data_IF_696871692429
#
_entry.id   IF_696871692429
#
_cell.length_a   1.000
_cell.length_b   1.000
_cell.length_c   1.000
_cell.angle_alpha   90.00
_cell.angle_beta   90.00
_cell.angle_gamma   90.00
#
_symmetry.space_group_name_H-M   'P 1'
#
loop_
_entity.id
_entity.type
_entity.pdbx_description
1 polymer ?
#
# COMPACT_ATOMS: atom_id res chain seq x y z
N UNK A 1 20.90 27.97 1.07
CA UNK A 1 19.72 26.71 1.47
C UNK A 1 18.77 26.65 -0.12
N UNK A 2 19.30 25.28 -0.28
CA UNK A 2 18.23 24.33 -1.71
C UNK A 2 16.96 25.19 -1.10
N UNK A 3 15.99 25.39 -1.92
CA UNK A 3 14.81 25.12 -1.72
C UNK A 3 14.08 24.43 -1.56
N UNK A 4 13.17 23.86 -0.40
CA UNK A 4 12.61 22.62 -0.55
C UNK A 4 11.92 22.20 -1.94
N UNK A 5 12.13 20.81 -2.36
CA UNK A 5 11.75 20.44 -3.58
C UNK A 5 10.35 20.74 -3.58
N UNK A 6 9.40 21.61 -3.70
CA UNK A 6 7.83 21.07 -3.91
C UNK A 6 7.50 20.68 -4.76
N UNK A 7 7.81 20.72 -6.07
CA UNK A 7 7.70 19.38 -7.04
C UNK A 7 8.03 18.29 -6.63
N UNK A 8 9.17 17.56 -6.34
CA UNK A 8 9.46 16.60 -6.21
C UNK A 8 7.83 15.82 -5.14
N UNK A 9 7.93 16.56 -4.10
CA UNK A 9 7.09 16.39 -2.82
C UNK A 9 5.72 16.49 -3.37
N UNK A 10 4.94 17.38 -4.52
CA UNK A 10 3.77 17.25 -4.98
C UNK A 10 3.66 15.60 -5.64
N UNK A 11 4.47 15.49 -6.43
CA UNK A 11 4.67 14.33 -7.27
C UNK A 11 4.88 12.87 -6.50
N UNK A 12 5.55 12.54 -5.26
CA UNK A 12 5.53 11.92 -4.22
C UNK A 12 4.00 11.31 -3.58
N UNK A 13 3.36 13.00 -3.31
CA UNK A 13 1.74 12.68 -2.79
C UNK A 13 1.06 12.42 -4.01
N UNK A 14 1.38 13.39 -4.84
CA UNK A 14 0.28 12.22 -6.05
C UNK A 14 0.46 10.55 -6.51
N UNK A 15 1.64 10.10 -6.36
CA UNK A 15 2.21 9.19 -7.23
C UNK A 15 1.10 7.80 -6.22
N UNK A 16 1.50 8.30 -4.91
CA UNK A 16 1.15 7.31 -3.21
C UNK A 16 -0.35 7.51 -3.35
N UNK A 17 -1.33 8.92 -3.54
CA UNK A 17 -2.60 8.49 -3.45
C UNK A 17 -3.54 8.06 -4.60
N UNK A 18 -2.78 8.35 -5.57
CA UNK A 18 -2.87 7.56 -6.80
C UNK A 18 -3.12 6.59 -7.01
N UNK A 19 -1.99 5.62 -6.67
CA UNK A 19 -1.97 4.41 -7.04
C UNK A 19 -2.45 3.97 -5.73
N UNK A 20 -2.43 4.16 -4.82
CA UNK A 20 -3.39 3.33 -3.80
C UNK A 20 -4.68 3.21 -3.74
N UNK A 21 -5.11 4.24 -4.33
CA UNK A 21 -6.93 4.77 -4.63
C UNK A 21 -6.75 3.44 -5.60
N UNK A 22 -6.14 3.57 -6.55
CA UNK A 22 -6.66 2.36 -7.69
C UNK A 22 -6.26 1.75 -7.13
N UNK A 23 -5.55 0.67 -6.24
CA UNK A 23 -5.25 -0.51 -5.69
C UNK A 23 -6.38 -1.21 -4.33
N UNK A 24 -6.95 0.28 -4.25
CA UNK A 24 -8.00 -0.21 -2.86
C UNK A 24 -9.31 0.05 -3.62
N UNK A 25 -9.24 0.41 -4.99
CA UNK A 25 -10.84 0.52 -5.66
C UNK A 25 -11.14 -0.86 -6.53
N UNK A 26 -10.10 -1.34 -7.05
CA UNK A 26 -10.04 -2.52 -8.00
C UNK A 26 -9.87 -3.65 -7.09
N UNK A 27 -9.15 -3.45 -5.85
CA UNK A 27 -8.87 -5.16 -5.50
C UNK A 27 -8.86 -4.91 -4.25
N UNK A 28 -8.99 -3.58 -2.95
CA UNK A 28 -9.23 -3.78 -2.08
C UNK A 28 -10.91 -3.50 -1.24
N UNK A 29 -11.32 -3.04 -2.23
CA UNK A 29 -12.76 -2.70 -2.01
C UNK A 29 -13.95 -3.96 -1.84
N UNK A 30 -13.63 -4.77 -3.45
CA UNK A 30 -14.57 -5.96 -3.08
C UNK A 30 -14.43 -7.39 -1.94
N UNK A 31 -12.92 -7.19 -1.78
CA UNK A 31 -12.57 -8.33 -0.59
C UNK A 31 -13.55 -7.72 0.57
N UNK A 32 -13.65 -6.65 1.05
CA UNK A 32 -14.11 -6.13 2.32
C UNK A 32 -15.98 -6.00 1.76
N UNK A 33 -16.55 -5.54 0.87
CA UNK A 33 -17.99 -5.26 0.41
C UNK A 33 -19.05 -6.88 -0.17
N UNK A 34 -17.71 -7.76 -0.10
CA UNK A 34 -18.46 -9.13 -0.83
C UNK A 34 -17.41 -10.31 -0.29
N UNK A 35 -17.17 -10.04 1.36
CA UNK A 35 -16.54 -10.63 2.32
C UNK A 35 -17.17 -12.41 1.89
N UNK A 36 -18.06 -13.20 1.91
CA UNK A 36 -18.32 -14.26 1.83
C UNK A 36 -18.09 -14.74 0.53
N UNK A 37 -18.51 -13.87 -1.06
CA UNK A 37 -17.73 -14.33 -1.97
C UNK A 37 -16.76 -14.80 -2.44
N UNK A 38 -15.58 -13.43 -1.73
CA UNK A 38 -14.28 -13.62 -1.50
C UNK A 38 -13.87 -14.51 -1.30
N UNK A 39 -14.26 -15.25 0.06
CA UNK A 39 -14.10 -16.63 1.05
C UNK A 39 -13.99 -17.72 0.15
N UNK A 40 -15.12 -17.91 -1.08
CA UNK A 40 -15.25 -19.50 -1.65
C UNK A 40 -14.07 -18.89 -3.05
N UNK A 41 -14.01 -18.05 -3.60
CA UNK A 41 -12.94 -17.54 -4.87
C UNK A 41 -11.53 -17.18 -4.47
N UNK A 42 -10.88 -16.77 -3.45
CA UNK A 42 -9.60 -16.49 -3.16
C UNK A 42 -8.74 -17.49 -3.32
N UNK A 43 -7.51 -17.42 -3.95
CA UNK A 43 -6.28 -18.58 -3.94
C UNK A 43 -5.93 -18.74 -2.88
N UNK A 44 -5.56 -19.55 -3.12
CA UNK A 44 -4.67 -19.66 -2.03
C UNK A 44 -3.56 -20.79 -1.98
N UNK A 45 -2.70 -20.03 -2.67
CA UNK A 45 -1.66 -21.26 -3.87
C UNK A 45 -0.53 -21.80 -2.57
N UNK A 46 -0.48 -21.52 -0.95
CA UNK A 46 -0.10 -21.70 0.43
C UNK A 46 -0.73 -22.66 0.94
N UNK A 47 -2.09 -22.88 0.86
CA UNK A 47 -2.73 -23.73 1.59
C UNK A 47 -2.72 -23.41 3.16
N UNK A 48 -2.78 -22.29 3.46
CA UNK A 48 -3.10 -21.76 4.89
C UNK A 48 -4.50 -21.24 4.93
N UNK A 49 -5.53 -21.79 3.96
CA UNK A 49 -6.86 -21.62 4.42
C UNK A 49 -7.34 -20.13 3.81
N UNK A 50 -8.99 -20.11 2.99
CA UNK A 50 -9.52 -19.09 2.78
C UNK A 50 -9.43 -17.67 3.41
N UNK A 51 -9.99 -18.09 4.36
CA UNK A 51 -10.30 -17.70 5.68
C UNK A 51 -9.22 -16.31 5.82
N UNK A 52 -7.85 -17.00 6.54
CA UNK A 52 -6.52 -16.30 6.51
C UNK A 52 -5.98 -15.62 5.34
N UNK A 53 -5.81 -16.22 4.52
CA UNK A 53 -5.48 -15.76 2.95
C UNK A 53 -6.02 -14.42 2.76
N UNK A 54 -7.56 -14.10 3.02
CA UNK A 54 -8.27 -12.78 3.13
C UNK A 54 -8.01 -12.17 3.77
N UNK A 55 -7.80 -12.63 4.83
CA UNK A 55 -7.53 -11.23 6.29
C UNK A 55 -6.30 -10.54 5.74
N UNK A 56 -5.40 -11.46 5.04
CA UNK A 56 -3.87 -11.15 4.82
C UNK A 56 -3.71 -9.96 3.04
N UNK A 57 -4.80 -10.44 2.46
CA UNK A 57 -5.17 -9.76 1.18
C UNK A 57 -5.90 -8.42 1.70
N UNK A 58 -6.61 -7.99 2.41
CA UNK A 58 -7.59 -6.87 3.51
C UNK A 58 -6.36 -6.32 3.98
N UNK A 59 -5.70 -6.68 4.28
CA UNK A 59 -4.43 -6.08 5.07
C UNK A 59 -3.20 -5.15 4.08
N UNK A 60 -3.15 -6.30 3.20
CA UNK A 60 -1.96 -5.78 2.25
C UNK A 60 -2.67 -4.23 0.94
N UNK A 61 -4.01 -4.53 1.23
CA UNK A 61 -4.88 -3.67 -0.15
C UNK A 61 -5.83 -2.85 0.59
N UNK A 62 -6.17 -3.00 1.66
CA UNK A 62 -6.80 -1.91 2.29
C UNK A 62 -5.98 -1.06 2.84
N UNK A 63 -5.83 -1.88 4.46
CA UNK A 63 -4.99 -1.05 5.85
C UNK A 63 -3.79 -0.60 4.90
N UNK A 64 -3.00 -1.16 3.96
CA UNK A 64 -1.60 -0.25 3.68
C UNK A 64 -1.84 0.55 2.67
N UNK A 65 -2.75 0.64 1.48
CA UNK A 65 -3.48 1.76 0.67
C UNK A 65 -4.02 2.65 1.66
N UNK A 66 -4.43 2.45 2.62
CA UNK A 66 -4.77 3.99 3.78
C UNK A 66 -3.84 4.68 4.22
N UNK A 67 -2.89 3.83 4.82
CA UNK A 67 -1.53 4.03 5.40
C UNK A 67 -0.72 4.93 4.56
N UNK A 68 -0.70 4.59 3.25
CA UNK A 68 0.02 4.96 2.16
C UNK A 68 -0.52 6.60 1.94
N UNK A 69 -1.93 6.72 1.90
CA UNK A 69 -2.66 8.15 1.54
C UNK A 69 -2.42 8.63 2.34
N UNK A 70 -2.26 8.51 4.00
CA UNK A 70 -1.74 9.46 4.96
C UNK A 70 -0.44 9.61 4.73
N UNK A 71 0.69 9.10 4.43
CA UNK A 71 2.06 8.85 4.64
C UNK A 71 2.84 8.48 5.72
N UNK A 72 1.87 7.38 6.25
CA UNK A 72 2.03 7.08 7.45
C UNK A 72 2.79 5.96 7.31
N UNK A 73 3.98 5.65 7.89
CA UNK A 73 4.58 3.77 7.87
C UNK A 73 4.90 3.91 6.16
N UNK A 74 4.85 4.47 5.44
CA UNK A 74 4.55 4.81 3.67
C UNK A 74 5.46 3.46 3.26
N UNK A 75 6.85 3.32 3.45
CA UNK A 75 8.23 2.69 3.37
C UNK A 75 7.40 1.22 3.53
N UNK A 76 7.21 0.56 4.94
CA UNK A 76 6.40 -0.46 5.28
C UNK A 76 5.09 -0.82 4.62
N UNK A 77 4.58 -0.31 4.35
CA UNK A 77 3.00 -0.26 3.85
C UNK A 77 2.94 -0.80 2.76
N UNK A 78 4.30 -0.32 2.09
CA UNK A 78 4.64 -0.37 0.29
C UNK A 78 4.82 -2.36 0.26
N UNK A 79 5.44 -2.70 1.23
CA UNK A 79 5.85 -4.19 1.58
C UNK A 79 4.98 -5.15 1.66
N UNK A 80 3.45 -5.48 2.14
CA UNK A 80 2.59 -6.12 2.01
C UNK A 80 1.53 -5.81 0.98
N UNK A 81 1.76 -5.17 0.53
CA UNK A 81 1.57 -4.35 -0.82
C UNK A 81 1.98 -5.39 -2.21
N UNK A 82 3.28 -4.77 -1.96
CA UNK A 82 4.36 -6.16 -2.90
C UNK A 82 4.47 -7.20 -2.91
N UNK A 83 4.35 -7.49 -1.78
CA UNK A 83 4.16 -9.02 -1.37
C UNK A 83 2.97 -9.65 -2.11
N UNK A 84 1.60 -9.31 -2.05
CA UNK A 84 0.58 -10.01 -2.50
C UNK A 84 0.65 -9.51 -4.44
N UNK A 85 1.00 -8.91 -4.56
CA UNK A 85 1.54 -8.37 -6.30
C UNK A 85 2.08 -9.25 -6.71
N UNK A 86 3.55 -10.23 -6.33
CA UNK A 86 3.91 -10.55 -6.57
C UNK A 86 3.77 -12.31 -6.44
N UNK A 87 2.77 -12.14 -5.50
CA UNK A 87 1.96 -13.78 -5.15
C UNK A 87 0.97 -14.02 -6.19
N UNK A 88 0.17 -12.78 -6.47
CA UNK A 88 -0.47 -12.68 -7.52
C UNK A 88 -0.14 -12.83 -8.91
N UNK A 89 1.06 -12.25 -9.14
CA UNK A 89 2.01 -12.48 -10.36
C UNK A 89 2.66 -14.06 -10.66
N UNK A 90 2.99 -14.39 -9.54
CA UNK A 90 3.68 -15.67 -9.91
C UNK A 90 3.66 -17.26 -9.90
N UNK A 91 2.05 -16.87 -8.37
CA UNK A 91 2.03 -18.40 -8.11
C UNK A 91 0.94 -18.50 -8.42
N UNK A 92 -0.19 -17.33 -8.73
CA UNK A 92 -1.63 -17.39 -8.76
C UNK A 92 -1.87 -17.58 -9.96
N UNK A 93 -1.18 -16.57 -11.41
CA UNK A 93 -1.23 -16.17 -12.63
C UNK A 93 0.34 -16.41 -12.84
N UNK A 94 0.87 -17.55 -12.99
CA UNK A 94 2.46 -17.63 -13.77
C UNK A 94 2.01 -17.37 -15.14
N UNK A 95 0.80 -18.00 -16.14
CA UNK A 95 0.53 -18.29 -16.74
C UNK A 95 -0.10 -16.47 -17.68
N UNK A 96 0.27 -15.69 -16.96
CA UNK A 96 -0.36 -14.63 -17.66
C UNK A 96 0.87 -13.89 -18.33
N UNK A 97 0.07 -13.60 -19.77
CA UNK A 97 0.91 -13.01 -20.67
C UNK A 97 1.04 -11.31 -19.93
N UNK A 98 2.09 -10.37 -20.69
CA UNK A 98 2.67 -8.99 -19.97
C UNK A 98 1.05 -8.51 -19.70
N UNK A 99 0.02 -8.55 -21.24
CA UNK A 99 -1.10 -7.88 -21.42
C UNK A 99 -1.90 -8.52 -20.48
N UNK A 100 -1.74 -9.16 -20.04
CA UNK A 100 -2.91 -9.60 -19.11
C UNK A 100 -2.68 -9.13 -17.27
N UNK A 101 -1.04 -8.95 -17.07
CA UNK A 101 -0.98 -9.10 -15.70
C UNK A 101 -0.34 -7.61 -15.92
N UNK A 102 -0.43 -6.69 -16.80
CA UNK A 102 -0.08 -5.28 -16.61
C UNK A 102 -0.21 -4.52 -16.09
N UNK A 103 -1.52 -4.68 -15.53
CA UNK A 103 -2.06 -3.57 -14.03
C UNK A 103 -1.12 -4.36 -12.81
N UNK A 104 -1.32 -5.48 -12.57
CA UNK A 104 0.06 -5.81 -11.53
C UNK A 104 1.71 -5.74 -11.43
N UNK A 105 1.79 -5.49 -12.89
CA UNK A 105 3.07 -5.19 -12.84
C UNK A 105 3.26 -3.66 -13.10
N UNK A 106 2.27 -2.78 -13.29
CA UNK A 106 2.31 -1.22 -13.24
C UNK A 106 2.72 -1.20 -11.39
N UNK A 107 1.33 -1.61 -10.66
CA UNK A 107 0.98 -1.30 -9.47
C UNK A 107 2.74 -1.72 -8.93
N UNK A 108 3.04 -3.12 -8.76
CA UNK A 108 4.56 -3.62 -8.21
C UNK A 108 5.30 -2.47 -8.68
N UNK A 109 5.85 -1.95 -9.77
CA UNK A 109 6.93 -1.14 -9.85
C UNK A 109 6.14 0.22 -9.34
N UNK A 110 5.25 0.90 -9.55
CA UNK A 110 4.66 2.29 -8.21
C UNK A 110 4.98 1.46 -7.16
N UNK A 111 4.22 0.51 -6.12
CA UNK A 111 4.69 0.55 -5.30
C UNK A 111 6.47 0.42 -5.02
N UNK A 112 7.37 -0.42 -5.57
CA UNK A 112 8.47 -0.49 -4.99
C UNK A 112 9.67 0.76 -5.78
N UNK A 113 9.06 1.67 -6.07
CA UNK A 113 9.57 3.26 -6.65
C UNK A 113 9.34 3.43 -5.12
N UNK A 114 7.68 3.79 -4.47
CA UNK A 114 7.19 4.61 -3.36
C UNK A 114 7.97 3.95 -1.68
N UNK A 115 7.99 2.84 -1.97
CA UNK A 115 8.97 2.11 -1.01
C UNK A 115 10.79 2.47 -0.87
N UNK A 116 11.19 2.77 -2.14
CA UNK A 116 12.73 3.33 -1.84
C UNK A 116 12.75 5.02 -2.31
N UNK A 117 11.79 5.72 -2.80
CA UNK A 117 11.65 7.06 -2.51
C UNK A 117 10.97 7.29 -1.39
N UNK A 118 10.29 6.85 -0.31
CA UNK A 118 9.72 7.33 0.97
C UNK A 118 8.43 7.79 0.77
N UNK A 119 8.18 8.58 1.53
CA UNK A 119 6.71 9.22 1.74
C UNK A 119 6.80 10.43 1.14
N UNK A 120 7.84 11.02 0.93
CA UNK A 120 8.05 12.43 1.02
C UNK A 120 7.74 13.37 2.11
N UNK A 121 7.69 15.00 2.05
CA UNK A 121 7.22 15.87 2.82
C UNK A 121 6.04 15.93 3.41
N UNK A 122 4.94 16.27 1.97
CA UNK A 122 3.55 15.90 2.52
C UNK A 122 2.95 14.49 2.72
N UNK A 123 2.83 14.27 4.16
CA UNK A 123 2.35 13.39 5.00
C UNK A 123 1.92 13.40 6.18
N UNK A 124 1.25 12.92 7.23
CA UNK A 124 0.67 12.88 8.68
C UNK A 124 1.83 12.57 9.13
N UNK A 125 2.72 13.47 10.18
CA UNK A 125 3.45 13.55 10.91
C UNK A 125 2.59 12.90 12.31
N UNK A 126 3.23 11.62 12.89
CA UNK A 126 2.61 11.25 14.44
C UNK A 126 3.32 12.12 15.81
N UNK A 127 2.47 13.02 16.12
CA UNK A 127 2.86 13.62 17.49
C UNK A 127 3.62 12.78 18.08
N UNK A 128 5.11 12.89 18.58
CA UNK A 128 5.67 11.73 19.73
C UNK A 128 5.00 12.25 20.97
N UNK A 129 4.41 11.62 22.16
CA UNK A 129 3.59 12.19 23.02
C UNK A 129 5.17 12.14 23.91
N UNK A 130 5.58 13.59 24.32
CA UNK A 130 7.24 13.48 25.28
C UNK A 130 7.33 14.98 25.47
N UNK A 131 7.25 15.88 24.00
CA UNK A 131 7.43 17.70 24.21
C UNK A 131 6.52 18.77 24.95
N UNK A 132 6.11 18.48 26.34
CA UNK A 132 5.71 19.52 27.08
C UNK A 132 7.25 19.90 27.58
N UNK A 133 7.04 20.65 27.73
CA UNK A 133 8.80 20.97 28.06
C UNK A 133 7.73 21.91 29.26
N UNK A 134 8.21 21.41 30.37
CA UNK A 134 8.12 22.61 31.52
C UNK A 134 8.84 23.60 31.34
N UNK A 135 8.04 24.79 31.24
CA UNK A 135 8.36 25.93 31.40
C UNK A 135 9.55 26.33 32.55
N UNK A 136 11.03 26.24 32.33
CA UNK A 136 11.31 27.06 33.84
C UNK A 136 10.89 28.66 34.07
N UNK A 137 10.19 29.30 34.83
CA UNK A 137 9.29 30.33 35.56
C UNK A 137 10.60 30.58 36.13
N UNK A 138 11.00 32.08 36.49
CA UNK A 138 11.38 32.90 37.22
C UNK A 138 10.70 33.33 38.16
#
# INVERSE_FOLDING_TARGET
MPTPDRSGALALLFMRVAAALLLLQVHGLPKLLHWQSELQHIEDPFGIGAAPTLVLAVFAEVLCPILLILGVFARLACLPVIAVLLVALVFVHPQWSLEEGQFAWWMLILFAGLAIAGPGSYRLVLSRPGTLHTEPGP
#
